data_IF_326180369306
#
_entry.id   IF_326180369306
#
_cell.length_a   1.000
_cell.length_b   1.000
_cell.length_c   1.000
_cell.angle_alpha   90.00
_cell.angle_beta   90.00
_cell.angle_gamma   90.00
#
_symmetry.space_group_name_H-M   'P 1'
#
loop_
_entity.id
_entity.type
_entity.pdbx_description
1 polymer ?
#
# COMPACT_ATOMS: atom_id res chain seq x y z
N UNK A 1 13.45 7.83 18.77
CA UNK A 1 13.27 8.54 17.13
C UNK A 1 12.18 8.37 16.67
N UNK A 2 11.09 8.99 16.15
CA UNK A 2 10.50 8.48 15.11
C UNK A 2 10.81 8.23 13.87
N UNK A 3 10.35 7.11 12.93
CA UNK A 3 10.77 6.26 12.23
C UNK A 3 10.60 8.03 10.83
N UNK A 4 11.11 7.67 9.77
CA UNK A 4 11.02 8.38 8.31
C UNK A 4 10.54 7.74 7.23
N UNK A 5 9.34 8.04 6.50
CA UNK A 5 9.34 7.26 4.86
C UNK A 5 10.26 7.67 4.51
N UNK A 6 10.54 6.92 3.09
CA UNK A 6 11.73 7.56 1.98
C UNK A 6 10.90 8.52 1.29
N UNK A 7 9.67 9.02 1.53
CA UNK A 7 9.29 10.41 1.12
C UNK A 7 9.03 11.63 2.14
N UNK A 8 9.89 11.13 3.50
CA UNK A 8 9.62 12.95 4.61
C UNK A 8 10.13 13.70 4.02
N UNK A 9 11.04 13.94 2.91
CA UNK A 9 11.69 15.15 2.14
C UNK A 9 10.74 15.67 1.40
N UNK A 10 10.40 14.83 0.69
CA UNK A 10 8.99 15.03 -0.11
C UNK A 10 7.89 15.82 0.24
N UNK A 11 7.91 15.70 1.45
CA UNK A 11 6.32 15.92 2.64
C UNK A 11 6.77 17.27 2.93
N UNK A 12 7.82 17.70 3.76
CA UNK A 12 8.66 18.80 3.89
C UNK A 12 8.49 19.79 2.67
N UNK A 13 8.98 19.43 1.72
CA UNK A 13 9.06 20.14 0.39
C UNK A 13 7.63 20.84 -0.40
N UNK A 14 6.72 19.37 0.22
CA UNK A 14 5.19 20.29 -0.21
C UNK A 14 4.88 20.87 0.95
N UNK A 15 5.37 21.11 2.02
CA UNK A 15 4.82 22.05 3.24
C UNK A 15 3.54 21.10 3.76
N UNK A 16 3.73 20.03 4.22
CA UNK A 16 3.06 18.90 4.79
C UNK A 16 3.27 19.42 6.52
N UNK A 17 2.09 19.18 6.91
CA UNK A 17 1.78 19.30 8.46
C UNK A 17 2.16 17.94 8.79
N UNK A 18 3.31 18.33 9.46
CA UNK A 18 3.70 16.27 9.89
C UNK A 18 3.21 16.35 11.92
N UNK A 19 2.78 14.97 12.06
CA UNK A 19 2.43 14.53 12.78
C UNK A 19 2.91 12.91 13.64
N UNK A 20 2.89 12.67 14.43
CA UNK A 20 3.49 11.66 14.66
C UNK A 20 2.29 10.19 14.46
N UNK A 21 2.33 9.46 13.87
CA UNK A 21 1.22 8.44 13.86
C UNK A 21 1.87 6.74 13.44
N UNK A 22 1.89 5.77 13.97
CA UNK A 22 1.95 4.81 14.28
C UNK A 22 3.31 4.66 14.34
N UNK A 23 4.53 5.53 14.89
CA UNK A 23 5.84 5.72 15.38
C UNK A 23 6.41 6.13 14.33
N UNK A 24 5.59 6.66 13.20
CA UNK A 24 6.59 7.71 11.81
C UNK A 24 6.53 9.33 12.12
N UNK A 25 7.10 9.95 11.36
CA UNK A 25 6.40 11.27 11.08
C UNK A 25 5.98 11.43 9.77
N UNK A 26 4.70 11.49 9.98
CA UNK A 26 3.68 11.49 8.73
C UNK A 26 2.67 13.27 8.58
N UNK A 27 2.44 13.56 7.15
CA UNK A 27 1.74 14.40 7.18
C UNK A 27 0.49 14.02 7.19
N UNK A 28 -0.44 15.10 8.42
CA UNK A 28 -1.87 14.67 8.29
C UNK A 28 -2.57 15.66 7.64
N UNK A 29 -1.71 16.65 6.94
CA UNK A 29 -2.23 17.93 5.42
C UNK A 29 -1.39 17.86 5.06
N UNK A 30 -1.86 18.94 3.89
CA UNK A 30 -0.49 19.60 3.12
C UNK A 30 -1.59 21.01 2.40
N UNK A 31 -3.11 21.02 1.59
CA UNK A 31 -3.62 22.38 1.47
C UNK A 31 -4.87 22.42 2.15
N UNK A 32 -4.71 20.80 3.14
CA UNK A 32 -6.48 21.06 4.39
C UNK A 32 -6.97 19.93 3.65
N UNK A 33 -7.80 19.12 4.76
CA UNK A 33 -8.48 17.79 4.71
C UNK A 33 -9.33 17.95 3.62
N UNK A 34 -10.31 19.07 3.88
CA UNK A 34 -11.31 19.07 2.44
C UNK A 34 -10.95 19.12 1.72
N UNK A 35 -9.41 20.27 1.33
CA UNK A 35 -9.03 20.32 -0.26
C UNK A 35 -8.97 19.25 -1.10
N UNK A 36 -8.28 18.23 0.15
CA UNK A 36 -7.61 17.19 -0.10
C UNK A 36 -8.48 16.25 -0.69
N UNK A 37 -9.57 16.15 0.49
CA UNK A 37 -10.56 15.03 0.47
C UNK A 37 -11.20 14.98 -1.24
N UNK A 38 -11.41 16.27 -1.53
CA UNK A 38 -12.27 16.83 -2.54
C UNK A 38 -11.40 16.57 -3.99
N UNK A 39 -10.14 16.83 -3.58
CA UNK A 39 -9.18 16.27 -4.66
C UNK A 39 -9.64 14.82 -5.14
N UNK A 40 -9.11 14.10 -4.21
CA UNK A 40 -9.09 12.25 -4.63
C UNK A 40 -10.95 12.26 -5.32
N UNK A 41 -11.93 12.75 -4.31
CA UNK A 41 -13.34 12.71 -4.83
C UNK A 41 -13.53 12.91 -6.02
N UNK A 42 -12.40 14.16 -6.95
CA UNK A 42 -12.69 14.64 -8.33
C UNK A 42 -12.26 14.33 -9.20
N UNK A 43 -10.39 13.93 -8.62
CA UNK A 43 -9.55 14.02 -9.91
C UNK A 43 -8.67 13.42 -9.35
N UNK A 44 -7.18 13.20 -8.82
CA UNK A 44 -6.29 12.21 -8.33
C UNK A 44 -5.69 13.02 -7.03
N UNK A 45 -4.76 12.26 -6.27
CA UNK A 45 -4.42 12.34 -5.11
C UNK A 45 -3.28 11.11 -4.65
N UNK A 46 -2.33 11.70 -4.75
CA UNK A 46 -1.31 10.38 -3.84
C UNK A 46 -1.25 10.41 -2.51
N UNK A 47 -1.08 9.50 -1.81
CA UNK A 47 -0.92 9.21 -0.52
C UNK A 47 0.50 8.39 -0.50
N UNK A 48 1.61 8.73 0.24
CA UNK A 48 2.03 8.12 1.22
C UNK A 48 2.04 6.89 2.03
N UNK A 49 2.25 5.81 1.81
CA UNK A 49 1.49 5.12 3.29
C UNK A 49 2.63 4.19 2.81
N UNK A 50 4.22 4.26 2.82
CA UNK A 50 5.23 3.38 3.16
C UNK A 50 4.90 3.11 4.54
N UNK A 51 4.42 4.05 5.44
CA UNK A 51 4.52 3.89 7.02
C UNK A 51 3.73 2.18 7.81
N UNK A 52 2.75 1.99 6.54
CA UNK A 52 2.20 0.02 6.61
C UNK A 52 3.30 -0.84 6.74
N UNK A 53 2.87 -2.17 7.03
CA UNK A 53 3.77 -3.41 6.93
C UNK A 53 3.82 -3.99 5.88
N UNK A 54 4.61 -4.38 5.16
CA UNK A 54 5.02 -5.49 4.00
C UNK A 54 5.83 -6.57 4.48
N UNK A 55 5.16 -7.90 4.29
CA UNK A 55 5.51 -9.06 4.92
C UNK A 55 5.40 -9.89 4.02
N UNK A 56 6.87 -10.62 3.68
CA UNK A 56 6.70 -11.63 2.73
C UNK A 56 7.29 -13.36 2.98
N UNK A 57 6.04 -13.93 2.55
CA UNK A 57 6.26 -15.15 2.94
C UNK A 57 6.30 -16.27 2.10
N UNK A 58 7.79 -16.84 2.45
CA UNK A 58 8.25 -17.72 1.04
C UNK A 58 7.89 -19.00 2.07
N UNK A 59 8.43 -20.38 1.12
CA UNK A 59 8.24 -21.84 1.27
C UNK A 59 7.44 -22.38 0.94
N UNK A 60 7.74 -23.79 0.49
CA UNK A 60 6.47 -24.54 -0.24
C UNK A 60 5.33 -24.29 0.84
N UNK A 61 5.17 -24.67 2.16
CA UNK A 61 4.15 -24.69 2.93
C UNK A 61 3.17 -23.16 3.09
N UNK A 62 3.51 -22.05 2.23
CA UNK A 62 2.98 -20.34 1.98
C UNK A 62 1.75 -20.28 2.79
N UNK A 63 1.37 -21.29 1.58
CA UNK A 63 -0.35 -21.41 1.68
C UNK A 63 -0.69 -22.00 2.51
N UNK A 64 -0.48 -23.08 3.21
CA UNK A 64 -1.22 -23.50 4.98
C UNK A 64 -1.03 -22.80 5.50
N UNK A 65 0.20 -22.21 5.63
CA UNK A 65 0.75 -20.83 6.66
C UNK A 65 -0.42 -20.10 6.59
N UNK A 66 -0.61 -19.57 5.69
CA UNK A 66 -1.32 -18.05 5.42
C UNK A 66 -2.79 -18.66 5.98
N UNK A 67 -3.07 -19.75 5.02
CA UNK A 67 -4.63 -20.02 5.69
C UNK A 67 -4.78 -20.47 6.86
N UNK A 68 -3.78 -20.36 7.46
CA UNK A 68 -3.79 -21.13 9.56
C UNK A 68 -4.10 -20.29 10.13
N UNK A 69 -3.55 -18.75 9.66
CA UNK A 69 -3.83 -17.42 10.45
C UNK A 69 -4.28 -16.31 9.79
N UNK A 70 -4.79 -16.49 8.51
CA UNK A 70 -5.95 -15.62 7.95
C UNK A 70 -6.88 -16.33 8.35
N UNK A 71 -8.34 -15.55 8.03
CA UNK A 71 -9.85 -15.47 8.13
C UNK A 71 -10.45 -16.17 6.64
N UNK A 72 -9.65 -15.38 5.79
CA UNK A 72 -10.13 -15.46 4.22
C UNK A 72 -9.02 -16.68 3.63
N UNK A 73 -10.12 -17.60 2.63
CA UNK A 73 -9.49 -18.28 2.11
C UNK A 73 -8.19 -17.81 1.05
N UNK A 74 -6.96 -18.02 1.17
CA UNK A 74 -6.12 -17.72 0.34
C UNK A 74 -5.81 -18.68 -0.51
N UNK A 75 -5.78 -20.03 -0.53
CA UNK A 75 -5.75 -20.94 -1.49
C UNK A 75 -6.79 -20.59 -2.85
N UNK A 76 -7.30 -19.98 -2.85
CA UNK A 76 -8.54 -19.29 -3.81
C UNK A 76 -8.04 -18.32 -4.69
N UNK A 77 -7.03 -17.36 -4.48
CA UNK A 77 -6.32 -16.35 -4.59
C UNK A 77 -5.41 -17.10 -6.20
N UNK A 78 -5.83 -16.59 -7.46
CA UNK A 78 -4.64 -16.86 -8.62
C UNK A 78 -3.63 -15.97 -8.39
N UNK A 79 -2.62 -16.33 -9.50
CA UNK A 79 -1.67 -15.80 -9.31
C UNK A 79 -1.93 -14.30 -9.63
N UNK A 80 -1.35 -13.48 -8.63
CA UNK A 80 -1.52 -11.93 -8.46
C UNK A 80 -2.50 -11.42 -8.23
N UNK A 81 -3.63 -12.24 -7.99
CA UNK A 81 -5.22 -11.67 -6.99
C UNK A 81 -4.36 -11.95 -5.35
N UNK A 82 -5.46 -10.58 -4.95
CA UNK A 82 -5.34 -10.17 -3.79
C UNK A 82 -6.50 -10.62 -3.04
N UNK A 83 -6.90 -10.92 -1.81
CA UNK A 83 -8.04 -10.31 -0.83
C UNK A 83 -7.56 -9.81 0.38
N UNK A 84 -8.90 -9.06 0.97
CA UNK A 84 -8.96 -8.38 2.23
C UNK A 84 -8.93 -9.84 3.27
N UNK A 85 -8.42 -9.56 4.17
CA UNK A 85 -8.37 -10.84 5.46
C UNK A 85 -8.49 -9.82 6.69
N UNK A 86 -8.38 -10.77 8.21
CA UNK A 86 -8.18 -10.31 9.27
C UNK A 86 -7.45 -11.88 9.65
N UNK A 87 -6.37 -11.33 10.81
CA UNK A 87 -5.89 -11.98 11.43
C UNK A 87 -6.34 -12.08 12.59
N UNK A 88 -6.78 -13.54 13.25
CA UNK A 88 -7.17 -13.55 14.62
C UNK A 88 -6.73 -14.51 15.64
N UNK A 89 -6.67 -14.23 17.07
CA UNK A 89 -6.30 -14.60 18.29
C UNK A 89 -7.43 -16.23 18.01
N UNK A 90 -6.77 -17.28 19.40
CA UNK A 90 -7.93 -18.42 19.01
C UNK A 90 -9.42 -18.35 19.52
N UNK A 91 -9.24 -17.27 20.45
CA UNK A 91 -10.56 -16.50 20.89
C UNK A 91 -11.76 -16.10 20.10
N UNK A 92 -11.11 -15.81 19.20
CA UNK A 92 -11.82 -14.98 17.77
C UNK A 92 -11.49 -13.33 17.60
N UNK A 93 -10.56 -12.93 18.78
CA UNK A 93 -10.36 -11.95 18.72
C UNK A 93 -9.75 -11.41 17.54
N UNK A 94 -9.50 -9.83 17.02
CA UNK A 94 -8.78 -9.60 15.54
C UNK A 94 -7.57 -9.11 16.48
N UNK A 95 -6.92 -9.50 15.57
CA UNK A 95 -5.50 -9.11 15.63
C UNK A 95 -5.05 -8.09 14.77
N UNK A 96 -5.02 -8.03 13.40
CA UNK A 96 -5.04 -6.82 12.75
C UNK A 96 -5.88 -7.26 11.46
N UNK A 97 -6.51 -6.39 10.59
CA UNK A 97 -6.72 -6.71 9.76
C UNK A 97 -5.94 -6.19 8.08
N UNK A 98 -5.62 -6.55 7.30
CA UNK A 98 -4.64 -6.86 6.11
C UNK A 98 -5.13 -7.27 4.57
N UNK A 99 -4.13 -6.71 4.04
CA UNK A 99 -4.37 -7.56 2.53
C UNK A 99 -3.90 -8.10 2.05
N UNK A 100 -4.03 -9.51 1.63
CA UNK A 100 -2.95 -10.84 1.27
C UNK A 100 -2.43 -10.75 -0.54
N UNK A 101 -1.71 -11.10 -0.91
CA UNK A 101 -1.18 -10.93 -2.28
C UNK A 101 -0.83 -12.25 -2.40
N UNK A 102 -1.28 -12.75 -3.94
CA UNK A 102 -0.56 -14.06 -4.06
C UNK A 102 0.45 -13.63 -5.44
N UNK A 103 1.80 -13.67 -5.13
CA UNK A 103 2.85 -13.37 -6.11
C UNK A 103 3.72 -15.42 -6.22
N UNK A 104 4.59 -14.91 -7.62
CA UNK A 104 5.23 -16.41 -7.84
C UNK A 104 6.06 -16.57 -7.01
N UNK A 105 6.87 -15.88 -6.13
CA UNK A 105 7.71 -16.74 -5.32
C UNK A 105 7.33 -16.72 -4.00
N UNK A 106 6.37 -16.02 -3.17
CA UNK A 106 5.78 -15.54 -1.65
C UNK A 106 4.65 -15.18 -2.10
N UNK A 107 4.28 -15.36 -0.71
CA UNK A 107 2.75 -14.51 -0.29
C UNK A 107 3.10 -13.42 0.43
N UNK A 108 2.70 -12.20 -0.20
CA UNK A 108 3.07 -10.56 0.39
C UNK A 108 1.99 -10.12 1.80
N UNK A 109 2.11 -9.85 2.39
CA UNK A 109 1.08 -9.33 3.45
C UNK A 109 1.31 -7.75 3.74
N UNK A 110 0.09 -6.69 3.44
CA UNK A 110 0.18 -5.86 4.02
C UNK A 110 -0.51 -5.07 4.76
N UNK A 111 -0.14 -4.82 6.14
CA UNK A 111 -0.68 -5.37 7.49
C UNK A 111 -0.71 -3.60 8.09
N UNK A 112 -1.09 -2.98 8.87
CA UNK A 112 -1.35 -1.77 9.44
C UNK A 112 0.22 -1.28 9.95
N UNK A 113 0.38 0.09 10.05
CA UNK A 113 1.64 0.40 10.23
C UNK A 113 2.09 0.08 12.02
N UNK A 114 0.96 0.92 12.66
CA UNK A 114 0.84 0.62 14.29
C UNK A 114 1.08 -1.27 14.35
N UNK A 115 0.95 -1.81 13.78
CA UNK A 115 0.92 -3.29 13.64
C UNK A 115 1.68 -4.16 13.04
N UNK A 116 2.66 -3.52 12.46
CA UNK A 116 3.56 -4.29 11.81
C UNK A 116 4.69 -5.23 12.51
N UNK A 117 5.44 -4.59 13.89
CA UNK A 117 6.09 -5.29 14.59
C UNK A 117 5.35 -6.53 15.34
N UNK A 118 4.19 -6.25 15.68
CA UNK A 118 3.23 -7.18 16.32
C UNK A 118 2.50 -8.24 15.41
N UNK A 119 2.49 -8.13 14.28
CA UNK A 119 1.65 -8.74 13.74
C UNK A 119 3.37 -9.73 12.94
N UNK A 120 3.99 -8.80 12.72
CA UNK A 120 5.67 -10.01 12.25
C UNK A 120 5.87 -10.97 13.80
N UNK A 121 5.92 -10.42 14.84
CA UNK A 121 5.55 -11.58 16.40
C UNK A 121 4.44 -13.18 16.03
N UNK A 122 3.42 -12.04 15.40
CA UNK A 122 2.05 -13.03 15.65
C UNK A 122 2.39 -13.97 14.43
N UNK A 123 3.29 -13.58 13.56
CA UNK A 123 3.54 -14.82 12.48
C UNK A 123 4.78 -15.35 13.03
N UNK A 124 5.84 -15.12 13.02
CA UNK A 124 6.59 -15.72 13.90
C UNK A 124 6.24 -16.59 14.96
N UNK A 125 5.07 -16.36 16.28
CA UNK A 125 4.83 -17.51 16.76
C UNK A 125 4.33 -18.56 16.57
N UNK A 126 3.69 -18.13 15.44
CA UNK A 126 2.19 -19.03 14.76
C UNK A 126 3.23 -19.94 13.53
N UNK A 127 4.52 -19.61 13.53
CA UNK A 127 5.28 -20.23 12.20
C UNK A 127 5.22 -21.83 12.12
N UNK A 128 4.95 -22.26 11.39
CA UNK A 128 4.96 -23.74 10.79
C UNK A 128 4.93 -23.87 9.60
N UNK A 129 5.35 -25.67 9.18
CA UNK A 129 6.33 -25.81 8.15
C UNK A 129 7.30 -25.43 7.36
N UNK A 130 7.81 -25.43 6.26
CA UNK A 130 8.46 -24.87 5.77
C UNK A 130 8.39 -23.61 4.86
N UNK A 131 8.52 -22.34 5.70
CA UNK A 131 8.39 -20.90 5.78
C UNK A 131 9.17 -20.17 6.09
N UNK A 132 9.57 -19.00 5.45
CA UNK A 132 10.77 -18.03 6.05
C UNK A 132 9.65 -16.93 6.03
N UNK A 133 9.48 -15.89 6.75
CA UNK A 133 9.44 -14.48 6.92
C UNK A 133 10.00 -13.73 7.12
N UNK A 134 9.94 -12.49 6.48
CA UNK A 134 10.59 -11.43 5.77
C UNK A 134 9.77 -10.30 5.78
N UNK A 135 9.89 -9.86 7.14
CA UNK A 135 9.19 -8.00 7.30
C UNK A 135 10.60 -7.02 6.24
N UNK A 136 9.41 -6.57 4.79
CA UNK A 136 10.42 -5.73 3.75
C UNK A 136 9.88 -4.54 4.57
N UNK A 137 9.67 -4.21 5.28
CA UNK A 137 9.08 -2.70 5.29
C UNK A 137 9.96 -1.76 4.92
N UNK A 138 10.76 -1.26 4.95
CA UNK A 138 12.42 -0.05 5.20
C UNK A 138 12.77 -0.44 3.85
N UNK A 139 12.57 -1.89 3.03
CA UNK A 139 13.24 -1.93 1.33
C UNK A 139 11.93 -1.39 1.03
N UNK A 140 10.69 -1.61 1.18
CA UNK A 140 9.86 -1.42 0.08
C UNK A 140 8.74 -0.16 0.72
N UNK A 141 9.42 0.81 -0.77
CA UNK A 141 8.42 1.95 -0.67
C UNK A 141 7.20 1.87 -1.06
N UNK A 142 6.01 2.52 -0.54
CA UNK A 142 3.95 2.19 -1.31
C UNK A 142 3.63 3.49 -1.05
N UNK A 143 3.07 3.76 -2.69
CA UNK A 143 2.49 4.94 -2.66
C UNK A 143 0.98 4.35 -2.88
N UNK A 144 -0.18 4.95 -2.62
CA UNK A 144 -1.01 4.76 -3.10
C UNK A 144 -1.89 6.06 -4.17
N UNK A 145 -2.25 6.33 -5.63
CA UNK A 145 -2.57 6.72 -6.29
C UNK A 145 -3.87 7.09 -6.52
N UNK A 146 -4.77 7.64 -6.25
CA UNK A 146 -5.95 7.18 -5.69
C UNK A 146 -6.82 8.50 -6.50
N UNK A 147 -7.94 8.12 -7.30
CA UNK A 147 -9.32 8.99 -7.86
C UNK A 147 -9.42 8.74 -9.02
N UNK A 148 -10.56 9.26 -9.97
CA UNK A 148 -11.11 9.10 -11.01
C UNK A 148 -10.09 9.07 -12.26
N UNK A 149 -9.27 10.13 -12.06
CA UNK A 149 -8.14 10.34 -13.27
C UNK A 149 -6.80 9.88 -12.60
N UNK A 150 -6.68 8.79 -11.64
CA UNK A 150 -5.19 7.52 -11.18
C UNK A 150 -4.67 6.74 -12.40
N UNK A 151 -5.77 5.88 -12.53
CA UNK A 151 -5.58 5.36 -13.54
C UNK A 151 -4.60 6.27 -15.36
N UNK A 152 -5.37 7.30 -15.23
CA UNK A 152 -5.34 7.98 -16.50
C UNK A 152 -3.53 8.82 -16.38
N UNK A 153 -3.62 8.97 -15.15
CA UNK A 153 -2.24 9.76 -14.69
C UNK A 153 -0.85 8.55 -14.99
N UNK A 154 -1.32 7.14 -13.96
CA UNK A 154 0.25 6.12 -14.44
C UNK A 154 -0.14 5.62 -15.91
N UNK A 155 -1.27 5.87 -16.38
CA UNK A 155 -0.68 5.19 -17.97
C UNK A 155 0.10 5.85 -18.92
N UNK A 156 0.18 7.30 -18.33
CA UNK A 156 1.00 7.88 -19.39
C UNK A 156 2.92 7.78 -18.90
N UNK A 157 3.45 6.70 -17.47
CA UNK A 157 4.48 6.74 -17.15
C UNK A 157 4.63 5.00 -17.51
N UNK A 158 3.60 4.31 -17.66
CA UNK A 158 3.35 2.71 -17.99
C UNK A 158 3.26 2.60 -19.15
N UNK A 159 3.93 0.90 -19.36
CA UNK A 159 3.82 0.44 -20.88
C UNK A 159 2.44 -0.66 -20.95
N UNK A 160 2.00 -1.06 -20.05
CA UNK A 160 1.36 -2.04 -19.91
C UNK A 160 -0.12 -0.94 -19.76
N UNK A 161 -0.75 -1.93 -19.96
CA UNK A 161 -2.32 -1.62 -20.43
C UNK A 161 -3.05 -1.59 -18.59
N UNK A 162 -3.00 -0.15 -17.78
CA UNK A 162 -3.58 -0.45 -16.61
C UNK A 162 -5.32 -0.51 -16.12
N UNK A 163 -6.23 -1.02 -17.63
CA UNK A 163 -7.46 -0.66 -17.60
C UNK A 163 -7.54 -2.14 -17.68
N UNK A 164 -6.73 -3.18 -17.86
CA UNK A 164 -6.92 -5.00 -17.61
C UNK A 164 -6.35 -5.62 -16.60
N UNK A 165 -5.96 -4.67 -15.31
CA UNK A 165 -5.96 -4.68 -13.58
C UNK A 165 -7.36 -4.56 -13.48
N UNK A 166 -7.68 -5.78 -12.64
CA UNK A 166 -8.88 -5.57 -12.51
C UNK A 166 -9.28 -5.30 -11.05
N UNK A 167 -9.91 -4.68 -9.98
CA UNK A 167 -9.99 -4.57 -8.59
C UNK A 167 -9.58 -5.82 -7.84
N UNK A 168 -9.02 -5.56 -6.63
CA UNK A 168 -7.91 -6.15 -6.04
C UNK A 168 -6.88 -7.56 -6.84
N UNK A 169 -6.59 -6.83 -8.45
CA UNK A 169 -5.77 -7.61 -8.83
C UNK A 169 -4.60 -6.62 -9.14
N UNK A 170 -3.32 -7.74 -8.97
CA UNK A 170 -1.80 -6.59 -9.55
C UNK A 170 -0.99 -7.44 -10.35
N UNK A 171 -0.08 -7.30 -10.73
CA UNK A 171 0.46 -7.36 -11.77
C UNK A 171 2.14 -6.67 -11.28
N UNK A 172 3.18 -6.98 -11.92
CA UNK A 172 4.44 -7.00 -11.87
C UNK A 172 5.05 -6.04 -13.29
N UNK A 173 5.45 -4.86 -13.33
CA UNK A 173 5.42 -4.21 -14.34
C UNK A 173 6.31 -2.89 -14.17
N UNK A 174 6.74 -1.97 -15.00
CA UNK A 174 7.40 -0.88 -14.75
C UNK A 174 6.95 0.20 -14.77
N UNK A 175 6.75 1.39 -14.13
CA UNK A 175 5.96 2.77 -13.53
C UNK A 175 7.10 3.72 -13.76
N UNK A 176 7.19 4.39 -14.43
CA UNK A 176 8.65 5.28 -15.02
C UNK A 176 9.92 4.77 -14.86
N UNK A 177 9.79 3.73 -15.58
CA UNK A 177 11.17 2.74 -15.82
C UNK A 177 11.66 2.04 -14.66
N UNK A 178 10.84 2.21 -13.12
CA UNK A 178 11.46 1.54 -11.87
C UNK A 178 10.35 0.01 -12.30
N UNK A 179 10.71 -1.17 -11.99
CA UNK A 179 10.52 -1.96 -11.74
C UNK A 179 9.75 -2.01 -10.27
N UNK A 180 7.51 -2.94 -10.45
CA UNK A 180 7.21 -2.62 -9.00
C UNK A 180 5.98 -3.64 -9.36
N UNK A 181 5.19 -4.02 -7.92
CA UNK A 181 3.84 -4.35 -8.21
C UNK A 181 3.11 -3.51 -8.32
N UNK A 182 2.69 -3.34 -8.89
CA UNK A 182 1.32 -2.59 -9.15
C UNK A 182 -0.44 -3.15 -9.21
N UNK A 183 -0.92 -2.60 -7.78
CA UNK A 183 -2.27 -3.07 -7.48
C UNK A 183 -3.56 -2.42 -7.56
N UNK A 184 -4.23 -2.78 -8.10
CA UNK A 184 -5.71 -2.48 -8.49
C UNK A 184 -6.85 -2.20 -7.05
N UNK A 185 -5.66 -1.38 -5.93
CA UNK A 185 -6.41 -1.40 -4.52
C UNK A 185 -6.56 0.06 -4.30
N UNK A 186 -7.35 -0.04 -2.91
CA UNK A 186 -7.51 1.16 -2.45
C UNK A 186 -8.22 1.39 -1.26
N UNK A 187 -8.14 2.59 -0.49
CA UNK A 187 -8.73 2.58 0.92
C UNK A 187 -9.86 4.29 0.65
N UNK A 188 -9.97 4.40 -0.16
CA UNK A 188 -10.91 5.70 -0.39
C UNK A 188 -12.22 5.77 -1.07
N UNK A 189 -12.57 4.13 -1.70
CA UNK A 189 -13.70 4.41 -2.22
C UNK A 189 -13.84 4.98 -3.82
N UNK A 190 -12.44 5.32 -3.97
CA UNK A 190 -12.56 5.60 -5.83
C UNK A 190 -11.31 4.44 -6.19
N UNK A 191 -11.62 4.75 -7.62
CA UNK A 191 -10.89 3.72 -8.24
C UNK A 191 -9.11 4.47 -8.23
N UNK A 192 -8.36 3.48 -8.33
CA UNK A 192 -6.95 3.45 -7.99
C UNK A 192 -5.71 2.49 -7.95
N UNK A 193 -4.37 3.17 -7.95
CA UNK A 193 -3.83 1.54 -7.35
C UNK A 193 -2.71 2.16 -6.47
N UNK A 194 -2.08 1.16 -6.16
CA UNK A 194 -1.56 1.07 -5.54
C UNK A 194 0.12 0.40 -5.88
N UNK A 195 1.17 1.40 -5.55
CA UNK A 195 2.61 0.58 -6.31
C UNK A 195 3.54 0.35 -4.69
N UNK A 196 4.09 -0.85 -5.24
CA UNK A 196 5.52 -1.50 -4.48
C UNK A 196 6.41 -2.18 -4.99
N UNK A 197 7.23 -1.03 -4.57
CA UNK A 197 8.64 -0.78 -4.93
C UNK A 197 9.96 -0.04 -4.34
N UNK A 198 11.28 -0.24 -4.45
CA UNK A 198 12.77 0.06 -4.12
C UNK A 198 12.59 1.01 -3.45
N UNK A 199 12.22 1.15 -2.15
CA UNK A 199 13.04 2.49 -1.61
C UNK A 199 13.52 3.42 -1.90
N UNK A 200 14.99 2.96 -2.28
CA UNK A 200 15.74 3.93 -3.30
C UNK A 200 15.31 4.43 -4.64
N UNK A 201 14.48 4.15 -4.96
CA UNK A 201 13.50 4.84 -6.24
C UNK A 201 12.44 5.74 -5.88
N UNK A 202 12.23 5.84 -4.18
CA UNK A 202 10.73 6.78 -3.83
C UNK A 202 10.96 8.28 -4.76
N UNK A 203 12.18 9.06 -4.37
CA UNK A 203 12.27 10.06 -4.44
C UNK A 203 11.53 10.68 -6.39
N UNK A 204 12.27 9.62 -6.83
CA UNK A 204 12.27 9.92 -8.60
C UNK A 204 10.69 9.13 -9.23
N UNK A 205 10.19 8.46 -8.44
CA UNK A 205 9.11 7.94 -8.69
C UNK A 205 7.61 9.27 -8.55
N UNK A 206 8.07 9.48 -7.31
CA UNK A 206 7.45 10.29 -6.74
C UNK A 206 7.36 11.73 -7.84
N UNK A 207 8.21 12.25 -8.29
CA UNK A 207 8.41 13.35 -9.23
C UNK A 207 7.61 12.84 -10.49
N UNK A 208 8.04 11.33 -10.80
CA UNK A 208 7.35 11.07 -12.57
C UNK A 208 5.89 11.29 -12.08
N UNK A 209 5.31 10.73 -11.24
CA UNK A 209 3.97 10.60 -10.93
C UNK A 209 3.69 11.78 -10.99
N UNK A 210 3.87 13.32 -10.05
CA UNK A 210 3.50 14.00 -9.81
C UNK A 210 3.74 15.08 -11.45
N UNK A 211 4.58 14.90 -12.12
CA UNK A 211 5.01 15.06 -13.40
C UNK A 211 3.71 14.58 -14.21
N UNK A 212 3.74 13.32 -14.81
CA UNK A 212 2.58 12.83 -15.39
C UNK A 212 0.84 13.34 -14.85
N UNK A 213 0.63 13.65 -13.53
CA UNK A 213 -0.43 13.98 -13.12
C UNK A 213 -0.55 15.74 -12.99
N UNK A 214 0.04 16.72 -13.52
CA UNK A 214 -0.12 17.99 -13.71
C UNK A 214 -1.14 18.02 -14.16
N UNK A 215 -1.34 18.09 -15.49
CA UNK A 215 -2.69 18.37 -16.25
C UNK A 215 -4.35 17.85 -15.81
N UNK A 216 -3.81 16.68 -14.73
CA UNK A 216 -4.81 15.83 -13.73
C UNK A 216 -5.27 16.96 -12.30
N UNK A 217 -4.45 18.05 -12.22
CA UNK A 217 -4.46 18.74 -10.88
C UNK A 217 -3.88 17.87 -9.65
N UNK A 218 -3.36 17.01 -9.61
CA UNK A 218 -2.53 16.24 -9.05
C UNK A 218 -2.05 16.41 -7.84
N UNK A 219 -2.34 16.11 -6.34
CA UNK A 219 -2.00 16.37 -4.86
C UNK A 219 -1.47 15.30 -4.17
N UNK A 220 -0.40 15.72 -3.24
CA UNK A 220 0.06 15.09 -2.18
C UNK A 220 -1.20 15.06 -1.30
N UNK A 221 -1.68 13.86 -0.47
CA UNK A 221 -2.83 13.83 0.35
C UNK A 221 -2.48 13.69 1.51
N UNK A 222 -2.69 13.93 2.87
CA UNK A 222 -2.41 13.44 3.91
C UNK A 222 -3.95 12.71 4.62
N UNK A 223 -2.99 12.38 5.96
CA UNK A 223 -3.96 11.13 6.95
C UNK A 223 -4.99 11.64 7.17
N UNK A 224 -5.41 13.37 7.61
CA UNK A 224 -6.75 13.49 7.57
C UNK A 224 -7.66 13.09 6.76
N UNK A 225 -7.46 13.33 5.36
CA UNK A 225 -8.20 13.81 4.18
C UNK A 225 -8.16 11.79 3.75
N UNK A 226 -7.43 10.73 3.96
CA UNK A 226 -7.43 9.62 4.34
C UNK A 226 -8.48 8.84 4.87
N UNK A 227 -8.33 9.65 6.45
CA UNK A 227 -9.65 8.84 7.06
C UNK A 227 -10.62 9.29 7.21
N UNK A 228 -10.73 10.76 6.25
CA UNK A 228 -12.49 10.76 6.02
C UNK A 228 -12.76 10.29 5.18
N UNK A 229 -12.09 10.02 3.65
CA UNK A 229 -12.65 9.31 2.41
C UNK A 229 -12.36 8.20 2.85
N UNK A 230 -11.68 7.10 3.96
CA UNK A 230 -12.20 5.84 4.05
C UNK A 230 -13.77 5.23 5.02
N UNK A 231 -14.02 6.53 5.66
CA UNK A 231 -15.18 6.60 6.38
C UNK A 231 -16.32 7.13 5.26
N UNK A 232 -16.62 7.63 4.31
CA UNK A 232 -17.27 8.07 3.27
C UNK A 232 -17.90 6.39 2.35
N UNK A 233 -16.93 5.84 2.28
CA UNK A 233 -16.95 4.28 1.33
C UNK A 233 -18.18 3.48 1.19
#
# INVERSE_FOLDING_TARGET
MLKRTPFYEKHLANQGKMVEFAGYEMPVQFEGIIAEHNRVRTTVGVFDVSHMGRIKIFGKDRFAFVNHVTTNNVSELDLFQAQYSVFCYPDGGIVDDLVVYNLPDCILLVVNGANNEKDTEWLLRNKSGDVRIENQTEAIAQLAVQGPKAEMVLQKITEINLSAIKFYWSCETKVAGVSMLVSRTGYTGEDGFELYFDAQSAASVWDAIFAAGKDFAIAPIGLGARDTLRLEM
#
